data_IF_756784592188
#
_entry.id   IF_756784592188
#
_cell.length_a   1.000
_cell.length_b   1.000
_cell.length_c   1.000
_cell.angle_alpha   90.00
_cell.angle_beta   90.00
_cell.angle_gamma   90.00
#
_symmetry.space_group_name_H-M   'P 1'
#
loop_
_entity.id
_entity.type
_entity.pdbx_description
1 polymer ?
#
# COMPACT_ATOMS: atom_id res chain seq x y z
N UNK A 1 -5.14 8.20 15.39
CA UNK A 1 -5.16 7.06 15.68
C UNK A 1 -5.00 6.32 13.96
N UNK A 2 -3.81 5.24 14.58
CA UNK A 2 -3.03 4.85 13.30
C UNK A 2 -3.50 3.37 12.81
N UNK A 3 -3.60 3.48 11.36
CA UNK A 3 -4.46 2.35 10.52
C UNK A 3 -4.03 1.23 11.14
N UNK A 4 -2.38 0.69 11.78
CA UNK A 4 -1.45 -0.28 12.06
C UNK A 4 -1.85 -0.73 13.16
N UNK A 5 -2.66 0.18 14.36
CA UNK A 5 -2.86 0.24 15.34
C UNK A 5 -4.63 -0.13 15.38
N UNK A 6 -5.36 -0.63 14.56
CA UNK A 6 -6.63 -1.33 14.29
C UNK A 6 -6.23 -2.17 14.10
N UNK A 7 -7.17 -3.50 14.37
CA UNK A 7 -7.42 -4.87 13.78
C UNK A 7 -8.87 -4.71 13.00
N UNK A 8 -8.90 -5.08 11.60
CA UNK A 8 -9.72 -5.23 11.22
C UNK A 8 -9.68 -7.11 10.73
N UNK A 9 -11.12 -7.51 10.48
CA UNK A 9 -10.99 -8.70 9.48
C UNK A 9 -10.35 -8.09 7.82
N UNK A 10 -9.35 -9.26 7.64
CA UNK A 10 -9.38 -8.75 6.41
C UNK A 10 -7.37 -8.35 6.57
N UNK A 11 -6.90 -7.98 8.22
CA UNK A 11 -5.75 -7.24 8.39
C UNK A 11 -4.88 -8.60 8.08
N UNK A 12 -3.52 -8.30 7.26
CA UNK A 12 -2.85 -9.47 7.47
C UNK A 12 -1.24 -9.39 8.73
N UNK A 13 -1.48 -10.55 9.91
CA UNK A 13 -0.71 -10.28 10.98
C UNK A 13 0.39 -10.93 11.15
N UNK A 14 1.66 -10.73 11.90
CA UNK A 14 2.45 -11.58 12.47
C UNK A 14 2.41 -11.91 13.66
N UNK A 15 2.39 -12.67 14.12
CA UNK A 15 1.90 -12.85 15.84
C UNK A 15 0.73 -12.04 15.53
N UNK A 16 0.62 -11.07 17.20
CA UNK A 16 0.21 -10.21 17.64
C UNK A 16 -0.17 -8.82 16.23
N UNK A 17 1.14 -8.86 15.65
CA UNK A 17 1.35 -7.65 14.86
C UNK A 17 0.80 -7.54 13.43
N UNK A 18 -0.21 -6.33 13.59
CA UNK A 18 -0.50 -6.33 12.29
C UNK A 18 0.94 -5.54 11.04
N UNK A 19 1.36 -6.28 10.05
CA UNK A 19 2.09 -5.51 8.58
C UNK A 19 1.67 -5.20 7.81
N UNK A 20 0.08 -5.69 7.26
CA UNK A 20 0.21 -4.88 6.52
C UNK A 20 -1.44 -4.57 6.48
N UNK A 21 -1.48 -3.27 6.11
CA UNK A 21 -2.84 -2.62 6.12
C UNK A 21 -3.32 -2.10 4.83
N UNK A 22 -4.74 -2.18 4.34
CA UNK A 22 -5.23 -1.95 2.83
C UNK A 22 -5.80 -0.91 3.44
N UNK A 23 -6.50 0.05 1.60
CA UNK A 23 -7.94 0.57 2.01
C UNK A 23 -8.62 -0.17 0.47
N UNK A 24 -9.83 0.49 0.13
CA UNK A 24 -10.00 -0.12 -1.22
C UNK A 24 -11.12 0.75 -1.37
N UNK A 25 -11.41 1.02 -2.91
CA UNK A 25 -12.65 2.13 -3.66
C UNK A 25 -13.13 1.48 -4.63
N UNK A 26 -14.14 1.45 -4.69
CA UNK A 26 -15.07 0.52 -5.92
C UNK A 26 -15.88 1.83 -6.70
N UNK A 27 -15.85 1.87 -7.96
CA UNK A 27 -16.14 3.33 -8.66
C UNK A 27 -16.52 3.15 -9.97
N UNK A 28 -18.00 2.97 -10.50
CA UNK A 28 -18.32 2.80 -11.93
C UNK A 28 -17.66 1.41 -12.69
N UNK A 29 -17.90 0.32 -11.90
CA UNK A 29 -17.68 -0.89 -12.24
C UNK A 29 -15.72 -0.95 -12.28
N UNK A 30 -15.21 -0.29 -12.08
CA UNK A 30 -13.23 -0.47 -11.33
C UNK A 30 -13.67 -0.63 -9.95
N UNK A 31 -12.03 -1.18 -9.55
CA UNK A 31 -11.61 -1.17 -8.10
C UNK A 31 -9.95 -0.62 -7.54
N UNK A 32 -9.91 0.38 -7.25
CA UNK A 32 -8.93 0.48 -6.97
C UNK A 32 -8.37 -0.06 -5.63
N UNK A 33 -7.65 -0.97 -5.24
CA UNK A 33 -7.29 -1.69 -3.96
C UNK A 33 -5.96 -0.81 -3.92
N UNK A 34 -5.51 -0.54 -2.41
CA UNK A 34 -4.02 -0.05 -2.32
C UNK A 34 -3.60 -0.42 -0.70
N UNK A 35 -2.47 -0.30 -0.61
CA UNK A 35 -2.51 -0.66 0.67
C UNK A 35 -0.53 -0.10 1.49
N UNK A 36 -0.10 -0.31 2.69
CA UNK A 36 1.26 -0.72 2.81
C UNK A 36 1.82 -2.05 3.82
N UNK A 37 3.00 -2.15 4.01
CA UNK A 37 3.69 -3.61 3.92
C UNK A 37 4.66 -2.83 5.10
N UNK A 38 4.82 -3.42 6.59
CA UNK A 38 5.73 -3.12 7.52
C UNK A 38 7.17 -3.54 7.07
N UNK A 39 8.10 -3.59 6.45
CA UNK A 39 9.06 -3.97 6.20
C UNK A 39 9.94 -3.97 7.34
N UNK A 40 10.02 -2.85 8.03
CA UNK A 40 10.92 -2.47 9.47
C UNK A 40 10.31 -1.42 9.76
N UNK A 41 10.68 -1.13 11.45
CA UNK A 41 10.09 -0.48 12.39
C UNK A 41 10.49 0.68 11.58
N UNK A 42 10.09 2.20 11.69
CA UNK A 42 10.26 3.37 11.47
C UNK A 42 10.58 4.36 12.66
N UNK A 43 11.56 4.93 12.24
CA UNK A 43 12.25 6.03 13.53
C UNK A 43 10.84 6.64 13.76
N UNK A 44 10.00 6.86 13.36
CA UNK A 44 8.94 7.84 13.34
C UNK A 44 7.85 7.79 14.30
N UNK A 45 8.00 5.99 13.86
CA UNK A 45 6.74 5.21 14.56
C UNK A 45 7.21 3.76 15.33
N UNK A 46 8.58 3.93 16.40
CA UNK A 46 8.72 2.78 16.54
C UNK A 46 8.00 2.11 17.14
N UNK A 47 6.76 2.20 17.78
CA UNK A 47 5.87 1.10 18.47
C UNK A 47 5.38 -0.03 17.69
N UNK A 48 5.16 0.47 15.82
CA UNK A 48 4.83 -0.19 14.93
C UNK A 48 5.88 -1.95 14.33
N UNK A 49 5.85 -2.84 14.98
CA UNK A 49 6.94 -3.92 14.32
C UNK A 49 6.92 -4.10 13.33
N UNK A 50 8.10 -4.14 12.50
CA UNK A 50 7.76 -4.21 10.75
C UNK A 50 8.23 -6.16 10.79
N UNK A 51 8.28 -6.60 9.65
CA UNK A 51 8.78 -7.78 9.08
C UNK A 51 10.07 -8.34 10.01
N UNK A 52 10.89 -7.36 9.52
CA UNK A 52 12.08 -7.34 10.76
C UNK A 52 12.52 -7.90 12.07
N UNK A 53 11.50 -6.54 12.43
CA UNK A 53 11.63 -6.87 14.43
C UNK A 53 10.50 -7.94 14.62
N UNK A 54 9.92 -8.48 13.90
CA UNK A 54 9.41 -9.78 14.32
C UNK A 54 9.51 -11.39 13.74
N UNK A 55 10.27 -11.08 12.63
CA UNK A 55 10.71 -12.45 12.43
C UNK A 55 12.28 -12.66 12.51
N UNK A 56 13.50 -11.19 12.48
CA UNK A 56 14.71 -11.38 12.21
C UNK A 56 14.80 -11.30 10.72
N UNK A 57 14.31 -11.35 9.61
CA UNK A 57 14.41 -11.29 8.13
C UNK A 57 14.81 -10.13 7.70
N UNK A 58 15.21 -9.81 7.45
CA UNK A 58 14.99 -8.47 6.09
C UNK A 58 14.95 -8.73 5.34
N UNK A 59 13.72 -8.18 4.48
CA UNK A 59 13.23 -7.79 3.13
C UNK A 59 13.40 -6.75 2.81
N UNK A 60 13.76 -6.78 1.33
CA UNK A 60 13.63 -5.54 0.86
C UNK A 60 12.28 -5.56 -0.28
N UNK A 61 11.87 -4.03 -0.11
CA UNK A 61 10.80 -4.00 -1.29
C UNK A 61 10.59 -4.88 -2.78
N UNK A 62 11.71 -4.25 -3.35
CA UNK A 62 11.83 -5.46 -4.62
C UNK A 62 11.64 -6.73 -4.21
N UNK A 63 12.19 -7.40 -3.14
CA UNK A 63 11.71 -8.61 -2.95
C UNK A 63 10.12 -9.00 -2.46
N UNK A 64 9.42 -8.39 -2.01
CA UNK A 64 8.32 -8.41 -1.30
C UNK A 64 7.18 -7.94 -2.81
N UNK A 65 7.92 -6.94 -3.41
CA UNK A 65 7.19 -6.41 -5.16
C UNK A 65 7.30 -7.47 -5.55
N UNK A 66 8.18 -8.51 -5.62
CA UNK A 66 8.36 -9.55 -6.64
C UNK A 66 7.52 -11.14 -6.54
N UNK A 67 7.37 -10.91 -4.68
CA UNK A 67 6.66 -12.22 -4.67
C UNK A 67 5.03 -11.75 -4.59
N UNK A 68 4.53 -10.96 -4.12
CA UNK A 68 3.32 -10.08 -4.10
C UNK A 68 2.58 -10.16 -5.90
N UNK A 69 3.57 -9.77 -6.93
CA UNK A 69 3.25 -9.87 -8.51
C UNK A 69 2.63 -11.59 -8.47
N UNK A 70 3.99 -12.09 -8.31
CA UNK A 70 3.94 -13.97 -9.12
C UNK A 70 2.51 -14.48 -7.98
N UNK A 71 2.34 -14.12 -6.64
CA UNK A 71 1.43 -14.57 -6.12
C UNK A 71 -0.38 -14.31 -6.84
N UNK A 72 -0.11 -13.17 -6.88
CA UNK A 72 -1.38 -12.24 -7.45
C UNK A 72 -1.35 -12.35 -9.15
N UNK A 73 -0.69 -12.84 -9.84
CA UNK A 73 -0.35 -13.99 -11.05
C UNK A 73 -1.19 -15.36 -10.69
N UNK A 74 -0.60 -16.12 -10.09
CA UNK A 74 -0.96 -17.52 -9.63
C UNK A 74 -2.39 -17.33 -9.29
N UNK A 75 -2.58 -16.35 -8.40
CA UNK A 75 -4.07 -16.91 -7.74
C UNK A 75 -5.36 -15.87 -8.65
N UNK A 76 -5.29 -14.69 -9.47
CA UNK A 76 -5.79 -14.45 -10.97
C UNK A 76 -5.67 -15.49 -12.28
N UNK A 77 -4.40 -15.84 -12.52
CA UNK A 77 -4.24 -16.19 -14.02
C UNK A 77 -4.34 -15.11 -14.62
N UNK A 78 -3.65 -14.06 -14.17
CA UNK A 78 -3.58 -13.08 -14.87
C UNK A 78 -1.84 -12.70 -15.19
N UNK A 79 -1.64 -12.27 -16.82
CA UNK A 79 -0.64 -12.05 -17.02
C UNK A 79 -0.20 -10.71 -16.64
N UNK A 80 0.80 -10.25 -15.69
CA UNK A 80 0.96 -9.34 -15.63
C UNK A 80 2.82 -8.76 -16.35
N UNK A 81 2.51 -7.54 -16.97
CA UNK A 81 3.36 -7.13 -17.78
C UNK A 81 3.54 -6.04 -17.04
N UNK A 82 5.20 -5.35 -16.81
CA UNK A 82 5.51 -3.61 -16.81
C UNK A 82 4.87 -3.09 -17.70
N UNK A 83 3.85 -1.75 -17.27
CA UNK A 83 3.20 -0.82 -18.08
C UNK A 83 3.94 1.14 -17.79
N UNK A 84 3.81 1.27 -18.88
CA UNK A 84 3.99 3.01 -18.44
C UNK A 84 2.94 3.70 -18.45
N UNK A 85 3.01 5.21 -18.03
CA UNK A 85 1.87 5.57 -17.83
C UNK A 85 1.36 6.19 -19.42
N UNK A 86 0.40 6.27 -20.02
CA UNK A 86 -0.06 6.97 -20.82
C UNK A 86 -0.13 8.90 -20.73
N UNK A 87 -0.08 9.27 -21.76
CA UNK A 87 -0.16 11.24 -21.95
C UNK A 87 -1.50 11.27 -20.91
N UNK A 88 -2.77 11.19 -21.20
CA UNK A 88 -3.50 11.13 -20.53
C UNK A 88 -3.87 10.63 -18.79
N UNK A 89 -3.40 9.80 -18.52
CA UNK A 89 -3.12 9.80 -16.69
C UNK A 89 -1.72 10.70 -16.80
N UNK A 90 -0.95 10.90 -16.61
CA UNK A 90 0.53 11.91 -16.27
C UNK A 90 -0.21 13.21 -16.58
N UNK A 91 -0.71 13.90 -17.70
CA UNK A 91 -1.50 14.86 -17.48
C UNK A 91 -2.65 15.02 -15.96
N UNK A 92 -3.36 14.14 -16.27
CA UNK A 92 -4.73 13.73 -14.79
C UNK A 92 -4.07 13.89 -13.55
N UNK A 93 -2.44 13.09 -13.41
CA UNK A 93 -1.22 13.16 -12.09
C UNK A 93 -1.06 14.57 -12.16
N UNK A 94 -0.70 15.29 -12.89
CA UNK A 94 0.18 16.29 -12.78
C UNK A 94 -1.17 17.80 -12.07
N UNK A 95 -2.57 17.69 -12.69
CA UNK A 95 -3.58 18.54 -12.57
C UNK A 95 -4.00 17.99 -11.21
N UNK A 96 -4.37 16.64 -10.78
CA UNK A 96 -4.80 16.38 -9.70
C UNK A 96 -3.51 16.77 -8.46
N UNK A 97 -2.37 16.63 -8.59
CA UNK A 97 -0.98 16.69 -7.58
C UNK A 97 -1.16 18.46 -7.82
N UNK A 98 -1.22 19.32 -8.65
CA UNK A 98 -1.20 21.02 -8.75
C UNK A 98 -2.75 21.13 -7.98
N UNK A 99 -3.83 21.02 -8.63
CA UNK A 99 -5.50 21.60 -7.87
C UNK A 99 -5.72 20.55 -6.61
N UNK A 100 -5.19 19.85 -6.43
CA UNK A 100 -5.96 18.64 -5.48
C UNK A 100 -5.04 18.79 -4.03
N UNK A 101 -3.99 17.74 -4.60
CA UNK A 101 -3.11 16.74 -3.50
C UNK A 101 -2.10 18.14 -3.08
N UNK A 102 -1.95 18.72 -3.37
CA UNK A 102 -0.83 19.55 -2.83
C UNK A 102 -1.79 20.90 -1.98
N UNK A 103 -3.13 21.05 -2.11
CA UNK A 103 -3.94 22.29 -1.10
C UNK A 103 -3.69 21.48 -0.11
N UNK A 104 -3.83 22.76 0.99
CA UNK A 104 -4.07 22.34 2.62
C UNK A 104 -5.31 22.19 2.99
N UNK A 105 -6.30 22.91 2.19
CA UNK A 105 -7.81 22.94 2.22
C UNK A 105 -8.41 21.33 1.85
N UNK A 106 -7.18 20.33 1.10
CA UNK A 106 -7.60 19.22 0.85
C UNK A 106 -6.99 18.47 2.21
N UNK A 107 -5.71 18.53 2.46
CA UNK A 107 -4.94 17.88 3.34
C UNK A 107 -5.36 17.73 4.86
N UNK A 108 -6.18 19.09 5.00
CA UNK A 108 -6.74 19.27 6.35
C UNK A 108 -7.89 19.20 6.49
N UNK A 109 -8.65 18.69 5.53
CA UNK A 109 -10.11 18.29 5.76
C UNK A 109 -10.35 17.10 6.77
N UNK A 110 -11.43 16.86 7.89
CA UNK A 110 -11.28 16.20 8.55
C UNK A 110 -12.79 15.24 8.14
#
# INVERSE_FOLDING_TARGET
MLCFQHLTPGDLLLGPAKVVGSAQRRHQGGLLQHGAILLAASPHAPVLPGIRELTGKSLTAPEVCQAVTRQLAGDTGWRITPGEWTDSERRRVEELARHKYSQASWNQKR
#
